data_IF_977585424356
#
_entry.id   IF_977585424356
#
_cell.length_a   1.000
_cell.length_b   1.000
_cell.length_c   1.000
_cell.angle_alpha   90.00
_cell.angle_beta   90.00
_cell.angle_gamma   90.00
#
_symmetry.space_group_name_H-M   'P 1'
#
loop_
_entity.id
_entity.type
_entity.pdbx_description
1 polymer ?
#
# COMPACT_ATOMS: atom_id res chain seq x y z
N UNK A 1 -6.12 2.23 13.22
CA UNK A 1 -5.92 2.61 11.93
C UNK A 1 -6.89 3.21 10.97
N UNK A 2 -8.02 2.84 11.09
CA UNK A 2 -8.84 3.73 10.30
C UNK A 2 -9.11 4.71 9.98
N UNK A 3 -8.84 5.52 11.29
CA UNK A 3 -8.40 6.72 10.84
C UNK A 3 -7.37 7.44 10.56
N UNK A 4 -6.39 6.80 10.31
CA UNK A 4 -5.11 7.22 9.63
C UNK A 4 -5.16 7.12 8.56
N UNK A 5 -5.75 5.57 8.12
CA UNK A 5 -5.82 5.17 6.94
C UNK A 5 -6.82 6.47 5.89
N UNK A 6 -7.67 6.93 6.51
CA UNK A 6 -8.57 8.19 5.99
C UNK A 6 -8.07 9.24 6.16
N UNK A 7 -7.12 9.35 7.15
CA UNK A 7 -6.27 11.12 6.61
C UNK A 7 -5.20 10.81 6.01
N UNK A 8 -4.61 9.85 5.78
CA UNK A 8 -3.86 9.85 4.39
C UNK A 8 -4.43 10.15 3.24
N UNK A 9 -5.72 8.82 2.94
CA UNK A 9 -6.42 9.14 1.53
C UNK A 9 -6.74 10.55 1.59
N UNK A 10 -7.40 11.11 2.44
CA UNK A 10 -7.40 12.73 2.14
C UNK A 10 -5.99 13.61 1.83
N UNK A 11 -5.42 13.33 2.57
CA UNK A 11 -3.62 14.07 2.48
C UNK A 11 -3.56 13.92 0.78
N UNK A 12 -3.79 12.12 0.26
CA UNK A 12 -3.12 11.65 -1.07
C UNK A 12 -3.63 12.70 -1.72
N UNK A 13 -5.86 12.87 -1.93
CA UNK A 13 -6.53 13.47 -2.76
C UNK A 13 -6.14 14.57 -2.88
N UNK A 14 -5.70 15.50 -1.77
CA UNK A 14 -5.06 16.52 -1.48
C UNK A 14 -3.96 17.14 -2.54
N UNK A 15 -3.00 16.19 -2.20
CA UNK A 15 -1.89 16.11 -3.10
C UNK A 15 -1.66 15.91 -4.50
N UNK A 16 -3.48 15.17 -4.81
CA UNK A 16 -3.28 14.83 -6.45
C UNK A 16 -2.82 13.58 -6.80
N UNK A 17 -2.10 12.65 -5.55
CA UNK A 17 -1.75 11.15 -5.69
C UNK A 17 -2.73 10.26 -5.49
N UNK A 18 -2.53 9.29 -7.12
CA UNK A 18 -3.92 8.42 -7.14
C UNK A 18 -3.32 7.25 -5.68
N UNK A 19 -4.23 7.12 -5.17
CA UNK A 19 -4.71 5.95 -4.08
C UNK A 19 -5.64 5.81 -3.75
N UNK A 20 -6.38 4.22 -3.67
CA UNK A 20 -7.26 3.76 -3.48
C UNK A 20 -7.24 2.72 -1.79
N UNK A 21 -8.06 3.01 -1.10
CA UNK A 21 -8.18 2.28 -0.35
C UNK A 21 -8.39 0.25 -0.55
N UNK A 22 -7.57 -0.84 -0.33
CA UNK A 22 -7.73 -2.18 -0.84
C UNK A 22 -8.68 -2.77 -0.01
N UNK A 23 -9.68 -3.33 -0.07
CA UNK A 23 -10.66 -4.17 0.70
C UNK A 23 -10.27 -5.28 0.98
N UNK A 24 -9.85 -6.11 1.89
CA UNK A 24 -9.54 -7.31 2.20
C UNK A 24 -10.66 -8.25 2.89
N UNK A 25 -11.78 -7.40 3.51
CA UNK A 25 -13.07 -8.05 3.90
C UNK A 25 -13.92 -9.14 2.75
N UNK A 26 -13.74 -10.37 3.36
CA UNK A 26 -14.71 -11.05 2.50
C UNK A 26 -15.31 -10.67 1.70
N UNK A 27 -16.67 -11.11 0.58
CA UNK A 27 -17.67 -11.24 0.55
C UNK A 27 -18.57 -11.47 1.03
N UNK A 28 -19.59 -11.12 1.38
CA UNK A 28 -21.02 -11.03 2.01
C UNK A 28 -21.85 -12.23 1.23
N UNK A 29 -22.29 -12.84 2.34
CA UNK A 29 -22.34 -14.34 1.32
C UNK A 29 -24.26 -14.58 2.09
N UNK A 30 -25.37 -14.58 1.77
CA UNK A 30 -26.71 -14.46 2.61
C UNK A 30 -27.51 -15.81 2.29
N UNK A 31 -26.97 -16.53 3.25
CA UNK A 31 -27.68 -18.38 3.41
C UNK A 31 -28.64 -18.56 4.98
N UNK A 32 -29.54 -18.76 4.28
CA UNK A 32 -31.06 -19.04 5.33
C UNK A 32 -30.51 -18.17 6.36
N UNK A 33 -30.95 -16.52 5.96
CA UNK A 33 -31.40 -15.81 7.03
C UNK A 33 -29.92 -15.42 7.75
N UNK A 34 -28.76 -15.88 7.57
CA UNK A 34 -27.84 -15.50 8.00
C UNK A 34 -26.67 -15.09 7.17
N UNK A 35 -25.88 -14.39 7.68
CA UNK A 35 -24.88 -13.37 6.97
C UNK A 35 -23.33 -13.94 6.92
N UNK A 36 -22.86 -14.58 6.01
CA UNK A 36 -21.62 -15.57 6.00
C UNK A 36 -20.53 -14.97 4.97
N UNK A 37 -19.62 -14.40 5.30
CA UNK A 37 -18.51 -13.81 4.54
C UNK A 37 -17.67 -15.22 4.16
N UNK A 38 -17.26 -15.24 2.71
CA UNK A 38 -16.65 -15.69 1.81
C UNK A 38 -15.24 -15.59 2.83
N UNK A 39 -14.59 -16.09 2.68
CA UNK A 39 -12.70 -15.87 2.80
C UNK A 39 -12.67 -15.39 1.63
N UNK A 40 -11.26 -14.08 2.34
CA UNK A 40 -10.49 -12.81 1.54
C UNK A 40 -9.33 -14.38 0.32
N UNK A 41 -9.91 -13.93 -0.85
CA UNK A 41 -8.53 -14.16 -0.99
C UNK A 41 -7.12 -13.72 -1.18
N UNK A 42 -7.06 -12.46 -0.49
CA UNK A 42 -6.40 -11.14 -0.29
C UNK A 42 -5.88 -11.36 0.81
N UNK A 43 -5.94 -12.02 1.54
CA UNK A 43 -4.98 -11.90 2.62
C UNK A 43 -3.93 -11.56 2.66
N UNK A 44 -3.96 -10.50 3.87
CA UNK A 44 -2.28 -9.85 4.01
C UNK A 44 -1.60 -8.69 2.92
N UNK A 45 -3.00 -8.59 2.06
CA UNK A 45 -2.84 -7.33 1.06
C UNK A 45 -2.60 -5.90 2.26
N UNK A 46 -1.71 -4.94 1.35
CA UNK A 46 -1.64 -3.66 2.17
C UNK A 46 -3.19 -2.76 1.89
N UNK A 47 -3.14 -2.07 3.01
CA UNK A 47 -4.60 -1.27 3.48
C UNK A 47 -5.13 -0.39 2.07
N UNK A 48 -3.47 0.43 1.66
CA UNK A 48 -3.83 1.29 0.51
C UNK A 48 -2.68 0.97 -0.35
N UNK A 49 -3.46 1.39 -1.93
CA UNK A 49 -2.79 1.46 -3.38
C UNK A 49 -2.34 2.54 -3.81
N UNK A 50 -0.64 3.07 -3.92
CA UNK A 50 -1.25 4.33 -4.47
C UNK A 50 0.35 3.87 -5.81
N UNK A 51 -0.29 4.82 -6.74
CA UNK A 51 0.58 4.83 -8.02
C UNK A 51 1.03 6.52 -8.12
N UNK A 52 2.38 6.74 -8.34
CA UNK A 52 3.14 7.84 -7.78
C UNK A 52 3.91 8.18 -9.37
N UNK A 53 3.91 9.23 -9.94
CA UNK A 53 4.64 9.55 -10.78
C UNK A 53 5.82 9.88 -10.39
N UNK A 54 7.26 8.87 -11.18
CA UNK A 54 8.66 8.95 -11.14
C UNK A 54 8.79 9.86 -12.39
N UNK A 55 9.07 11.02 -12.51
CA UNK A 55 9.72 11.48 -13.63
C UNK A 55 9.00 10.84 -15.07
N UNK A 56 7.25 11.33 -14.76
CA UNK A 56 6.46 10.53 -15.84
C UNK A 56 6.34 9.35 -15.80
N UNK A 57 7.38 8.17 -14.92
CA UNK A 57 6.95 6.70 -14.84
C UNK A 57 5.90 7.05 -13.63
N UNK A 58 4.64 5.69 -14.02
CA UNK A 58 3.83 5.49 -13.07
C UNK A 58 4.50 4.20 -12.11
N UNK A 59 4.96 4.20 -10.69
CA UNK A 59 5.65 3.11 -9.87
C UNK A 59 4.09 2.86 -8.58
N UNK A 60 4.68 1.34 -8.90
CA UNK A 60 3.25 1.12 -7.58
C UNK A 60 3.84 0.94 -6.31
N UNK A 61 3.07 1.92 -5.58
CA UNK A 61 3.34 1.95 -3.68
C UNK A 61 2.25 1.20 -3.06
N UNK A 62 2.84 0.19 -2.34
CA UNK A 62 1.72 -0.15 -0.90
C UNK A 62 2.43 0.07 0.11
N UNK A 63 0.96 1.10 0.77
CA UNK A 63 1.16 1.33 2.31
C UNK A 63 0.29 0.38 3.55
N UNK A 64 1.03 -0.12 4.44
CA UNK A 64 0.07 -0.93 5.01
C UNK A 64 0.14 0.32 6.41
N UNK A 65 -1.36 0.33 6.90
CA UNK A 65 -1.43 1.30 7.82
C UNK A 65 -1.46 0.65 9.18
N UNK A 66 -0.62 0.81 10.02
CA UNK A 66 -0.36 0.49 11.64
C UNK A 66 -0.51 1.59 12.47
N UNK A 67 -1.11 1.33 13.97
CA UNK A 67 -0.79 2.54 14.53
C UNK A 67 0.57 2.29 15.12
N UNK A 68 0.62 3.34 16.57
CA UNK A 68 2.22 3.23 16.68
C UNK A 68 2.72 1.89 17.17
N UNK A 69 1.73 1.13 17.70
CA UNK A 69 2.60 -0.41 18.92
C UNK A 69 1.76 -1.22 17.53
N UNK A 70 1.57 -1.42 16.15
CA UNK A 70 1.03 -2.45 15.76
C UNK A 70 2.04 -2.85 14.84
N UNK A 71 1.73 -4.09 14.82
CA UNK A 71 3.14 -5.03 13.76
C UNK A 71 2.25 -5.66 12.83
N UNK A 72 3.29 -5.58 11.77
CA UNK A 72 2.57 -6.92 10.56
C UNK A 72 2.46 -7.71 11.05
N UNK A 73 1.45 -8.51 10.61
CA UNK A 73 1.15 -10.37 10.43
C UNK A 73 2.45 -11.06 9.45
N UNK A 74 2.39 -12.21 9.30
CA UNK A 74 2.89 -13.02 9.16
C UNK A 74 2.51 -13.25 7.13
N UNK A 75 0.87 -13.17 7.12
CA UNK A 75 0.74 -12.36 5.74
C UNK A 75 0.51 -11.19 5.39
N UNK A 76 0.87 -10.58 5.95
CA UNK A 76 1.31 -8.74 5.09
C UNK A 76 2.80 -9.26 5.23
N UNK A 77 3.54 -9.99 5.70
CA UNK A 77 4.89 -10.36 5.65
C UNK A 77 4.84 -10.76 3.97
N UNK A 78 4.54 -12.13 4.13
CA UNK A 78 4.59 -12.36 2.90
C UNK A 78 4.35 -11.58 1.65
N UNK A 79 3.48 -10.63 1.65
CA UNK A 79 2.67 -10.11 0.96
C UNK A 79 3.39 -8.70 0.64
N UNK A 80 4.74 -8.26 1.73
CA UNK A 80 5.48 -7.25 1.54
C UNK A 80 6.78 -7.67 0.54
N UNK A 81 6.82 -8.99 1.15
CA UNK A 81 8.24 -10.29 0.47
C UNK A 81 7.57 -10.18 -1.34
N UNK A 82 6.44 -10.57 -1.34
CA UNK A 82 5.94 -10.80 -3.06
C UNK A 82 6.02 -9.56 -3.72
N UNK A 83 5.49 -8.07 -2.86
CA UNK A 83 5.54 -7.03 -4.03
C UNK A 83 7.19 -6.28 -4.18
N UNK A 84 7.90 -7.06 -3.04
CA UNK A 84 9.31 -6.60 -3.92
C UNK A 84 9.97 -6.98 -4.28
N UNK A 85 9.71 -8.49 -4.43
CA UNK A 85 10.34 -9.42 -5.58
C UNK A 85 10.03 -9.00 -6.88
N UNK A 86 8.83 -8.46 -6.79
CA UNK A 86 8.10 -7.99 -8.38
C UNK A 86 8.55 -6.53 -8.81
N UNK A 87 9.62 -6.06 -8.03
CA UNK A 87 9.82 -4.73 -8.11
C UNK A 87 8.92 -3.83 -7.37
N UNK A 88 7.76 -3.84 -6.64
CA UNK A 88 7.45 -2.89 -6.21
C UNK A 88 7.49 -2.32 -4.69
N UNK A 89 7.24 -1.62 -4.47
CA UNK A 89 7.42 -1.00 -2.96
C UNK A 89 6.52 -1.09 -1.92
N UNK A 90 7.05 -1.14 -0.82
CA UNK A 90 5.97 -1.59 0.22
C UNK A 90 6.68 -1.06 1.59
N UNK A 91 5.76 -0.28 2.03
CA UNK A 91 5.91 0.88 3.19
C UNK A 91 4.87 0.22 4.64
N UNK A 92 5.18 -0.01 5.75
CA UNK A 92 4.62 0.43 7.04
C UNK A 92 4.57 1.47 7.46
N UNK A 93 3.36 2.48 7.37
CA UNK A 93 2.92 3.85 8.21
C UNK A 93 2.23 4.33 8.71
N UNK A 94 2.44 4.80 9.75
CA UNK A 94 2.17 5.26 10.81
C UNK A 94 1.16 6.83 11.22
N UNK A 95 1.62 7.53 9.98
CA UNK A 95 1.12 8.76 9.98
C UNK A 95 1.54 9.30 8.63
N UNK A 96 0.83 10.49 8.61
CA UNK A 96 1.43 11.43 7.85
C UNK A 96 2.76 11.35 6.88
N UNK A 97 3.27 11.62 7.83
CA UNK A 97 4.70 11.84 7.62
C UNK A 97 5.58 10.67 7.35
N UNK A 98 5.13 9.57 8.07
CA UNK A 98 5.63 8.21 7.08
C UNK A 98 5.60 8.19 5.72
N UNK A 99 4.06 8.60 5.23
CA UNK A 99 3.78 8.78 3.74
C UNK A 99 5.10 9.59 2.78
N UNK A 100 4.59 10.58 3.82
CA UNK A 100 5.81 11.76 2.65
C UNK A 100 7.44 11.11 2.73
N UNK A 101 7.56 10.04 3.85
CA UNK A 101 9.13 9.86 4.21
C UNK A 101 9.38 8.79 2.94
N UNK A 102 8.01 8.18 2.95
CA UNK A 102 8.11 6.82 1.89
C UNK A 102 7.87 7.22 0.38
N UNK A 103 7.22 8.20 0.28
CA UNK A 103 7.14 8.83 -1.18
C UNK A 103 9.14 9.47 -1.91
N UNK A 104 9.78 9.93 -0.55
CA UNK A 104 10.82 10.11 -0.99
C UNK A 104 11.95 9.36 -1.69
N UNK A 105 11.67 8.09 -0.53
CA UNK A 105 12.62 6.95 -0.58
C UNK A 105 12.11 6.16 -2.22
N UNK A 106 10.43 5.99 -2.68
CA UNK A 106 10.04 5.79 -4.07
C UNK A 106 11.00 6.05 -5.12
N UNK A 107 10.89 8.08 -5.17
CA UNK A 107 11.36 8.56 -5.95
C UNK A 107 13.13 8.49 -5.82
N UNK A 108 13.45 8.62 -4.98
CA UNK A 108 14.91 8.21 -5.17
C UNK A 108 15.44 7.13 -5.42
N UNK A 109 14.76 6.04 -4.87
CA UNK A 109 15.41 4.88 -5.37
C UNK A 109 15.11 4.34 -7.04
N UNK A 110 13.88 4.97 -7.47
CA UNK A 110 13.31 4.77 -8.88
C UNK A 110 14.14 5.28 -9.55
N UNK A 111 14.68 6.77 -9.20
CA UNK A 111 15.78 7.21 -9.85
C UNK A 111 17.08 6.61 -10.64
N UNK A 112 17.69 5.92 -9.20
CA UNK A 112 18.46 5.24 -8.89
C UNK A 112 18.55 3.73 -9.71
N UNK A 113 17.27 3.38 -9.85
CA UNK A 113 17.51 2.02 -10.72
C UNK A 113 17.16 2.40 -12.45
N UNK A 114 16.91 3.44 -12.62
CA UNK A 114 16.36 3.63 -13.85
C UNK A 114 17.93 4.15 -14.45
N UNK A 115 19.41 4.81 -13.65
CA UNK A 115 20.32 5.24 -14.00
C UNK A 115 21.45 3.79 -13.99
N UNK A 116 21.00 2.75 -13.04
CA UNK A 116 21.31 1.73 -13.04
C UNK A 116 21.23 0.67 -14.52
N UNK A 117 19.91 1.07 -15.32
CA UNK A 117 19.36 0.71 -16.33
C UNK A 117 20.12 0.96 -17.71
N UNK A 118 20.34 1.88 -17.42
CA UNK A 118 20.40 2.47 -18.97
C UNK A 118 22.41 2.91 -19.10
N UNK A 119 22.82 2.32 -19.83
CA UNK A 119 24.39 2.04 -20.03
C UNK A 119 24.84 3.48 -20.23
N UNK A 120 25.39 4.56 -20.07
CA UNK A 120 26.44 5.57 -20.13
C UNK A 120 28.01 5.20 -20.61
#
# INVERSE_FOLDING_TARGET
EAQIQKAILQWGGYKRILMHRINVIGTPLHKAGKTIYRPSTNKGMADIHATVLVGGIPVSVWLEVKTKKGRISENQKLFSDTVKAAGGFYYVVRSIDDVEDALRDVTQRTIRNIREFIPF
#
